data_IF_773063478490
#
_entry.id   IF_773063478490
#
_cell.length_a   1.000
_cell.length_b   1.000
_cell.length_c   1.000
_cell.angle_alpha   90.00
_cell.angle_beta   90.00
_cell.angle_gamma   90.00
#
_symmetry.space_group_name_H-M   'P 1'
#
loop_
_entity.id
_entity.type
_entity.pdbx_description
1 polymer ?
2 non-polymer ?
3 non-polymer ?
4 water ?
#
# COMPACT_ATOMS: atom_id res chain seq x y z
N UNK A 16 6.04 26.87 -33.56
CA UNK A 16 5.10 26.63 -32.47
C UNK A 16 4.78 25.17 -32.26
N UNK A 17 3.88 24.87 -31.30
CA UNK A 17 3.38 23.51 -31.04
C UNK A 17 2.10 23.52 -30.14
N UNK A 18 1.47 22.35 -29.99
CA UNK A 18 0.28 22.14 -29.15
C UNK A 18 0.47 21.04 -28.10
N UNK A 19 -0.34 21.01 -27.02
CA UNK A 19 -0.14 19.97 -25.98
C UNK A 19 -0.43 18.55 -26.45
N UNK A 20 0.33 17.56 -25.92
CA UNK A 20 0.14 16.15 -26.30
C UNK A 20 -1.17 15.56 -25.75
N UNK A 21 -1.73 14.60 -26.49
CA UNK A 21 -3.02 13.96 -26.22
C UNK A 21 -2.77 12.44 -26.26
N UNK A 22 -3.46 11.66 -25.41
CA UNK A 22 -3.23 10.21 -25.37
C UNK A 22 -4.44 9.43 -25.92
N UNK A 23 -5.56 9.43 -25.21
CA UNK A 23 -6.81 8.80 -25.66
C UNK A 23 -7.93 9.82 -25.46
N UNK A 24 -7.87 10.93 -26.21
CA UNK A 24 -8.82 12.02 -26.08
C UNK A 24 -8.78 12.62 -24.69
N UNK A 25 -7.56 12.95 -24.26
CA UNK A 25 -7.27 13.49 -22.94
C UNK A 25 -6.06 14.39 -23.11
N UNK A 26 -6.07 15.64 -22.59
CA UNK A 26 -4.83 16.42 -22.52
C UNK A 26 -3.89 15.66 -21.57
N UNK A 27 -2.68 15.40 -22.02
CA UNK A 27 -1.62 14.87 -21.18
C UNK A 27 -0.41 15.78 -21.41
N UNK A 28 -0.47 16.95 -20.76
CA UNK A 28 0.27 18.14 -21.12
C UNK A 28 1.52 18.32 -20.28
N UNK A 29 2.56 17.63 -20.69
CA UNK A 29 3.78 17.40 -19.90
C UNK A 29 5.01 17.98 -20.59
N UNK A 30 4.89 18.35 -21.88
CA UNK A 30 5.99 18.80 -22.71
C UNK A 30 6.44 20.19 -22.33
N UNK A 31 7.54 20.68 -22.87
CA UNK A 31 8.45 20.05 -23.87
C UNK A 31 9.44 19.02 -23.29
N UNK A 32 9.74 19.09 -21.99
CA UNK A 32 10.65 18.11 -21.36
C UNK A 32 10.29 16.64 -21.63
N UNK A 33 9.01 16.25 -21.50
CA UNK A 33 8.61 14.85 -21.57
C UNK A 33 7.80 14.61 -22.84
N UNK A 34 8.26 13.68 -23.71
CA UNK A 34 7.70 13.45 -25.04
C UNK A 34 7.48 11.96 -25.29
N UNK A 35 6.95 11.60 -26.47
CA UNK A 35 6.86 10.21 -26.94
C UNK A 35 6.11 9.41 -25.88
N UNK A 36 4.86 9.80 -25.64
CA UNK A 36 4.03 9.22 -24.60
C UNK A 36 3.47 7.85 -25.00
N UNK A 37 3.37 6.92 -24.04
CA UNK A 37 2.58 5.71 -24.21
C UNK A 37 1.63 5.59 -23.07
N UNK A 38 0.35 5.33 -23.36
CA UNK A 38 -0.62 4.97 -22.33
C UNK A 38 -0.14 3.72 -21.58
N UNK A 39 -0.25 3.74 -20.22
CA UNK A 39 0.03 2.60 -19.34
C UNK A 39 -1.30 2.08 -18.81
N UNK A 40 -2.02 2.92 -18.10
CA UNK A 40 -3.29 2.56 -17.44
C UNK A 40 -3.94 3.76 -16.81
N UNK A 41 -4.88 3.55 -15.89
CA UNK A 41 -5.45 4.66 -15.14
C UNK A 41 -6.00 4.24 -13.77
N UNK A 42 -6.63 5.19 -13.08
CA UNK A 42 -7.43 4.94 -11.89
C UNK A 42 -8.76 5.69 -11.93
N UNK A 43 -9.25 6.13 -10.74
CA UNK A 43 -10.52 6.85 -10.60
C UNK A 43 -10.37 8.34 -11.01
N UNK A 44 -9.29 9.00 -10.56
CA UNK A 44 -8.98 10.37 -11.01
C UNK A 44 -7.50 10.51 -11.50
N UNK A 45 -7.02 9.54 -12.29
CA UNK A 45 -5.82 9.78 -13.08
C UNK A 45 -5.37 8.81 -14.17
N UNK A 46 -5.13 9.33 -15.40
CA UNK A 46 -4.41 8.58 -16.45
C UNK A 46 -2.91 8.49 -16.12
N UNK A 47 -2.29 7.31 -16.38
CA UNK A 47 -0.85 7.03 -16.17
C UNK A 47 -0.24 6.71 -17.53
N UNK A 48 0.92 7.32 -17.86
CA UNK A 48 1.66 7.14 -19.11
C UNK A 48 3.13 7.01 -18.83
N UNK A 49 3.86 6.43 -19.76
CA UNK A 49 5.30 6.58 -19.82
C UNK A 49 5.60 7.69 -20.85
N UNK A 50 6.79 8.28 -20.71
CA UNK A 50 7.23 9.40 -21.52
C UNK A 50 8.74 9.41 -21.53
N UNK A 51 9.35 9.96 -22.58
CA UNK A 51 10.80 10.10 -22.70
C UNK A 51 11.19 11.43 -22.07
N UNK A 52 12.00 11.38 -21.00
CA UNK A 52 12.51 12.56 -20.33
C UNK A 52 13.69 13.09 -21.15
N UNK A 53 13.55 14.27 -21.75
CA UNK A 53 14.61 14.83 -22.61
C UNK A 53 15.81 15.31 -21.82
N UNK A 54 15.68 15.61 -20.50
CA UNK A 54 16.82 16.03 -19.67
C UNK A 54 17.63 14.82 -19.22
N UNK A 55 17.00 13.89 -18.50
CA UNK A 55 17.70 12.71 -18.01
C UNK A 55 17.87 11.63 -19.07
N UNK A 56 17.21 11.75 -20.24
CA UNK A 56 17.36 10.82 -21.37
C UNK A 56 17.03 9.37 -20.96
N UNK A 57 15.89 9.23 -20.27
CA UNK A 57 15.31 7.95 -19.85
C UNK A 57 13.81 8.02 -20.00
N UNK A 58 13.16 6.89 -20.20
CA UNK A 58 11.71 6.90 -20.14
C UNK A 58 11.30 6.90 -18.65
N UNK A 59 10.22 7.64 -18.33
CA UNK A 59 9.71 7.86 -16.96
C UNK A 59 8.23 7.51 -16.92
N UNK A 60 7.66 7.38 -15.70
CA UNK A 60 6.20 7.28 -15.53
C UNK A 60 5.64 8.63 -15.12
N UNK A 61 4.48 8.98 -15.70
CA UNK A 61 3.76 10.21 -15.39
C UNK A 61 2.30 9.86 -15.11
N UNK A 62 1.81 10.26 -13.92
CA UNK A 62 0.46 10.13 -13.42
C UNK A 62 -0.23 11.55 -13.46
N UNK A 63 -1.34 11.68 -14.20
CA UNK A 63 -2.13 12.91 -14.29
C UNK A 63 -3.12 12.93 -13.15
N UNK A 64 -3.08 13.93 -12.25
CA UNK A 64 -4.00 14.07 -11.13
C UNK A 64 -4.84 15.32 -11.37
N UNK A 65 -6.18 15.17 -11.24
CA UNK A 65 -7.15 16.27 -11.31
C UNK A 65 -8.07 16.19 -10.06
N UNK A 66 -7.59 16.69 -8.91
CA UNK A 66 -8.30 16.47 -7.64
C UNK A 66 -9.05 17.71 -7.10
N UNK A 67 -9.10 18.84 -7.85
CA UNK A 67 -9.54 20.07 -7.21
C UNK A 67 -11.08 20.20 -7.13
N UNK A 68 -11.85 19.18 -7.63
CA UNK A 68 -13.33 19.16 -7.57
C UNK A 68 -13.86 18.47 -6.31
N UNK A 69 -13.20 17.39 -5.82
CA UNK A 69 -13.58 16.70 -4.57
C UNK A 69 -12.51 16.92 -3.50
N UNK A 70 -12.92 17.24 -2.26
CA UNK A 70 -11.97 17.50 -1.17
C UNK A 70 -11.26 16.21 -0.67
N UNK A 71 -11.86 15.03 -0.91
CA UNK A 71 -11.23 13.73 -0.59
C UNK A 71 -10.10 13.42 -1.60
N UNK A 72 -10.27 13.81 -2.87
CA UNK A 72 -9.18 13.72 -3.85
C UNK A 72 -8.03 14.67 -3.45
N UNK A 73 -8.34 15.89 -2.95
CA UNK A 73 -7.33 16.86 -2.54
C UNK A 73 -6.55 16.40 -1.33
N UNK A 74 -7.27 15.94 -0.28
CA UNK A 74 -6.63 15.33 0.91
C UNK A 74 -5.68 14.22 0.49
N UNK A 75 -6.14 13.29 -0.36
CA UNK A 75 -5.36 12.11 -0.74
C UNK A 75 -4.12 12.50 -1.56
N UNK A 76 -4.29 13.40 -2.56
CA UNK A 76 -3.19 13.99 -3.33
C UNK A 76 -2.16 14.65 -2.44
N UNK A 77 -2.57 15.53 -1.56
CA UNK A 77 -1.63 16.26 -0.72
C UNK A 77 -0.85 15.33 0.22
N UNK A 78 -1.58 14.45 0.90
CA UNK A 78 -1.03 13.47 1.85
C UNK A 78 0.11 12.69 1.18
N UNK A 79 -0.16 12.16 -0.01
CA UNK A 79 0.84 11.40 -0.74
C UNK A 79 2.02 12.26 -1.19
N UNK A 80 1.74 13.46 -1.74
CA UNK A 80 2.82 14.34 -2.16
C UNK A 80 3.74 14.56 -0.99
N UNK A 81 3.20 15.04 0.13
CA UNK A 81 4.03 15.34 1.31
C UNK A 81 4.82 14.11 1.75
N UNK A 82 4.17 12.94 1.85
CA UNK A 82 4.87 11.74 2.32
C UNK A 82 6.00 11.37 1.36
N UNK A 83 5.74 11.28 0.06
CA UNK A 83 6.74 10.79 -0.89
C UNK A 83 7.92 11.72 -1.08
N UNK A 84 7.70 13.04 -0.91
CA UNK A 84 8.79 14.03 -0.96
C UNK A 84 9.68 13.94 0.32
N UNK A 85 9.10 13.56 1.47
CA UNK A 85 9.87 13.46 2.70
C UNK A 85 10.68 12.17 2.70
N UNK A 86 10.04 11.09 2.29
CA UNK A 86 10.62 9.75 2.27
C UNK A 86 11.67 9.59 1.21
N UNK A 87 12.76 8.91 1.56
CA UNK A 87 13.81 8.54 0.61
C UNK A 87 14.28 7.11 0.91
N UNK A 88 13.92 6.16 0.06
CA UNK A 88 14.23 4.74 0.34
C UNK A 88 14.13 3.94 -0.95
N UNK A 89 15.04 3.00 -1.13
CA UNK A 89 15.13 2.20 -2.37
C UNK A 89 13.89 1.39 -2.63
N UNK A 90 13.09 1.07 -1.58
CA UNK A 90 11.90 0.25 -1.73
C UNK A 90 10.62 1.04 -1.66
N UNK A 91 10.69 2.36 -1.83
CA UNK A 91 9.55 3.24 -1.83
C UNK A 91 9.70 4.12 -3.05
N UNK A 92 8.62 4.23 -3.84
CA UNK A 92 8.66 5.08 -5.02
C UNK A 92 8.88 6.57 -4.61
N UNK A 93 9.73 7.28 -5.30
CA UNK A 93 9.83 8.71 -5.05
C UNK A 93 9.05 9.53 -6.06
N UNK A 94 9.15 10.85 -5.89
CA UNK A 94 8.75 11.80 -6.91
C UNK A 94 10.00 12.50 -7.51
N UNK A 95 10.19 12.40 -8.83
CA UNK A 95 11.31 12.99 -9.57
C UNK A 95 11.00 14.39 -10.04
N UNK A 96 9.75 14.66 -10.36
CA UNK A 96 9.32 15.96 -10.85
C UNK A 96 7.80 16.09 -10.70
N UNK A 97 7.31 17.33 -10.64
CA UNK A 97 5.88 17.62 -10.60
C UNK A 97 5.60 18.73 -11.56
N UNK A 98 4.66 18.49 -12.54
CA UNK A 98 4.30 19.50 -13.54
C UNK A 98 2.95 20.11 -13.21
N UNK A 99 2.91 21.46 -13.17
CA UNK A 99 1.67 22.16 -13.02
C UNK A 99 1.82 23.58 -13.53
N UNK A 100 0.69 24.27 -13.72
CA UNK A 100 0.67 25.66 -14.14
C UNK A 100 1.44 26.58 -13.17
N UNK A 101 1.95 27.71 -13.66
CA UNK A 101 2.69 28.61 -12.77
C UNK A 101 1.88 29.36 -11.72
N UNK A 102 0.54 29.41 -11.81
CA UNK A 102 -0.32 30.12 -10.85
C UNK A 102 -1.47 29.22 -10.42
N UNK A 103 -2.06 29.52 -9.22
CA UNK A 103 -3.19 28.76 -8.69
C UNK A 103 -4.36 28.81 -9.64
N UNK A 104 -4.61 30.00 -10.19
CA UNK A 104 -5.72 30.26 -11.09
C UNK A 104 -5.63 29.38 -12.32
N UNK A 105 -4.41 29.17 -12.85
CA UNK A 105 -4.23 28.41 -14.09
C UNK A 105 -4.03 26.95 -13.82
N UNK A 106 -3.82 26.57 -12.55
CA UNK A 106 -3.57 25.19 -12.18
C UNK A 106 -4.87 24.41 -12.15
N UNK A 107 -4.98 23.43 -13.03
CA UNK A 107 -6.11 22.49 -13.08
C UNK A 107 -5.65 21.07 -12.81
N UNK A 108 -4.60 20.63 -13.45
CA UNK A 108 -4.09 19.28 -13.24
C UNK A 108 -2.68 19.37 -12.64
N UNK A 109 -2.28 18.32 -11.96
CA UNK A 109 -0.91 18.13 -11.51
C UNK A 109 -0.39 16.83 -12.16
N UNK A 110 0.84 16.85 -12.68
CA UNK A 110 1.48 15.63 -13.18
C UNK A 110 2.61 15.24 -12.27
N UNK A 111 2.59 13.99 -11.78
CA UNK A 111 3.64 13.43 -10.95
C UNK A 111 4.55 12.50 -11.77
N UNK A 112 5.84 12.83 -11.80
CA UNK A 112 6.86 12.15 -12.56
C UNK A 112 7.64 11.26 -11.62
N UNK A 113 7.71 9.95 -11.95
CA UNK A 113 8.29 8.92 -11.11
C UNK A 113 9.13 7.97 -11.95
N UNK A 114 10.01 7.18 -11.32
CA UNK A 114 10.79 6.16 -12.03
C UNK A 114 9.83 5.20 -12.74
N UNK A 115 10.22 4.74 -13.94
CA UNK A 115 9.36 3.88 -14.74
C UNK A 115 9.69 2.47 -14.37
N UNK A 116 8.66 1.73 -13.98
CA UNK A 116 8.80 0.35 -13.54
C UNK A 116 8.26 -0.52 -14.64
N UNK A 117 8.65 -1.81 -14.69
CA UNK A 117 8.14 -2.72 -15.72
C UNK A 117 6.71 -3.07 -15.47
N UNK A 118 6.35 -3.40 -14.21
CA UNK A 118 5.01 -3.89 -13.93
C UNK A 118 4.69 -3.70 -12.44
N UNK A 119 3.58 -4.28 -12.01
CA UNK A 119 3.25 -4.38 -10.58
C UNK A 119 3.00 -5.84 -10.20
N UNK A 120 2.96 -6.15 -8.91
CA UNK A 120 2.76 -7.51 -8.45
C UNK A 120 1.38 -8.06 -8.83
N UNK A 121 0.36 -7.20 -8.92
CA UNK A 121 -0.98 -7.67 -9.30
C UNK A 121 -0.97 -8.27 -10.71
N UNK A 122 -0.38 -7.54 -11.69
CA UNK A 122 -0.23 -8.01 -13.06
C UNK A 122 0.66 -9.20 -13.12
N UNK A 123 1.77 -9.17 -12.37
CA UNK A 123 2.68 -10.30 -12.37
C UNK A 123 1.99 -11.58 -11.84
N UNK A 124 1.23 -11.46 -10.76
CA UNK A 124 0.53 -12.63 -10.19
C UNK A 124 -0.59 -13.21 -11.07
N UNK A 125 -1.19 -12.41 -11.94
CA UNK A 125 -2.24 -12.93 -12.79
C UNK A 125 -1.64 -13.72 -13.97
N UNK A 126 -0.33 -13.48 -14.33
CA UNK A 126 0.32 -14.08 -15.51
C UNK A 126 1.51 -15.02 -15.15
N UNK A 127 2.12 -14.94 -13.92
CA UNK A 127 3.45 -15.59 -13.69
C UNK A 127 3.44 -16.38 -12.41
N UNK A 128 4.01 -17.59 -12.45
CA UNK A 128 4.30 -18.38 -11.24
C UNK A 128 5.60 -17.84 -10.64
N UNK A 129 5.60 -17.61 -9.32
CA UNK A 129 6.80 -17.14 -8.65
C UNK A 129 7.60 -18.28 -8.11
N UNK A 130 8.93 -18.33 -8.35
CA UNK A 130 9.76 -19.27 -7.65
C UNK A 130 9.83 -18.83 -6.19
N UNK A 131 10.22 -19.77 -5.30
CA UNK A 131 10.49 -19.47 -3.89
C UNK A 131 11.51 -18.37 -3.72
N UNK A 132 12.55 -18.35 -4.54
CA UNK A 132 13.54 -17.26 -4.43
C UNK A 132 12.93 -15.84 -4.78
N UNK A 133 12.03 -15.76 -5.77
CA UNK A 133 11.30 -14.53 -6.06
C UNK A 133 10.42 -14.14 -4.91
N UNK A 134 9.67 -15.08 -4.30
CA UNK A 134 8.77 -14.79 -3.20
C UNK A 134 9.57 -14.26 -2.03
N UNK A 135 10.68 -14.92 -1.76
CA UNK A 135 11.56 -14.54 -0.66
C UNK A 135 12.08 -13.12 -0.80
N UNK A 136 12.59 -12.78 -1.98
CA UNK A 136 13.14 -11.49 -2.28
C UNK A 136 12.11 -10.35 -2.26
N UNK A 137 10.96 -10.57 -2.86
CA UNK A 137 9.83 -9.66 -2.84
C UNK A 137 9.38 -9.39 -1.44
N UNK A 138 9.21 -10.43 -0.63
CA UNK A 138 8.78 -10.25 0.76
C UNK A 138 9.85 -9.46 1.53
N UNK A 139 11.14 -9.81 1.39
CA UNK A 139 12.21 -9.02 1.98
C UNK A 139 12.07 -7.52 1.66
N UNK A 140 11.93 -7.16 0.37
CA UNK A 140 11.92 -5.75 -0.03
C UNK A 140 10.66 -5.02 0.47
N UNK A 141 9.49 -5.73 0.50
CA UNK A 141 8.27 -5.18 1.11
C UNK A 141 8.54 -4.77 2.55
N UNK A 142 9.07 -5.72 3.36
CA UNK A 142 9.31 -5.49 4.78
C UNK A 142 10.38 -4.46 5.03
N UNK A 143 11.42 -4.43 4.18
CA UNK A 143 12.50 -3.42 4.28
C UNK A 143 11.94 -2.02 4.08
N UNK A 144 11.08 -1.85 3.05
CA UNK A 144 10.33 -0.63 2.79
C UNK A 144 9.41 -0.31 3.94
N UNK A 145 8.67 -1.31 4.40
CA UNK A 145 7.73 -1.13 5.52
C UNK A 145 8.42 -0.75 6.84
N UNK A 146 9.63 -1.25 7.12
CA UNK A 146 10.40 -0.86 8.29
C UNK A 146 10.63 0.64 8.30
N UNK A 147 11.05 1.20 7.17
CA UNK A 147 11.22 2.64 7.01
C UNK A 147 9.91 3.48 7.21
N UNK A 148 8.84 3.05 6.59
CA UNK A 148 7.55 3.70 6.69
C UNK A 148 7.13 3.72 8.18
N UNK A 149 7.11 2.54 8.80
CA UNK A 149 6.75 2.43 10.22
C UNK A 149 7.67 3.19 11.17
N UNK A 150 8.95 3.26 10.87
CA UNK A 150 9.94 4.01 11.68
C UNK A 150 9.65 5.54 11.67
N UNK A 151 8.99 6.01 10.61
CA UNK A 151 8.55 7.40 10.50
C UNK A 151 7.17 7.61 11.17
N UNK A 152 6.68 6.61 11.90
CA UNK A 152 5.35 6.61 12.55
C UNK A 152 4.20 6.73 11.56
N UNK A 153 4.43 6.26 10.33
CA UNK A 153 3.40 6.28 9.29
C UNK A 153 2.87 4.87 9.10
N UNK A 154 1.57 4.77 8.79
CA UNK A 154 0.90 3.55 8.31
C UNK A 154 0.54 3.71 6.88
N UNK A 155 0.85 2.71 6.04
CA UNK A 155 0.50 2.73 4.65
C UNK A 155 -1.01 2.62 4.47
N UNK A 156 -1.56 1.59 5.06
CA UNK A 156 -3.00 1.28 5.15
C UNK A 156 -3.63 0.81 3.84
N UNK A 157 -2.87 0.57 2.77
CA UNK A 157 -3.48 -0.02 1.58
C UNK A 157 -2.47 -0.83 0.76
N UNK A 158 -1.70 -1.68 1.47
CA UNK A 158 -0.72 -2.58 0.87
C UNK A 158 -1.52 -3.65 0.17
N UNK A 159 -1.20 -3.86 -1.09
CA UNK A 159 -1.84 -4.89 -1.92
C UNK A 159 -0.95 -5.05 -3.13
N UNK A 160 -1.07 -6.17 -3.86
CA UNK A 160 -0.19 -6.39 -5.04
C UNK A 160 -0.15 -5.26 -6.06
N UNK A 161 -1.27 -4.54 -6.33
CA UNK A 161 -1.20 -3.43 -7.31
C UNK A 161 -0.43 -2.21 -6.81
N UNK A 162 -0.13 -2.08 -5.49
CA UNK A 162 0.67 -1.00 -4.95
C UNK A 162 2.13 -1.32 -4.75
N UNK A 163 2.58 -2.40 -5.42
CA UNK A 163 3.95 -2.86 -5.37
C UNK A 163 4.47 -2.96 -6.82
N UNK A 164 5.34 -2.05 -7.16
CA UNK A 164 5.88 -1.95 -8.48
C UNK A 164 7.18 -2.70 -8.56
N UNK A 165 7.45 -3.32 -9.73
CA UNK A 165 8.65 -4.09 -10.02
C UNK A 165 9.33 -3.60 -11.27
N UNK A 166 10.64 -3.53 -11.24
CA UNK A 166 11.45 -3.24 -12.43
C UNK A 166 11.85 -4.56 -13.12
N UNK A 167 12.62 -4.52 -14.22
CA UNK A 167 12.93 -5.74 -15.01
C UNK A 167 13.83 -6.76 -14.30
N UNK A 168 14.55 -6.33 -13.25
CA UNK A 168 15.41 -7.15 -12.41
C UNK A 168 14.76 -7.43 -11.03
N UNK A 169 13.46 -7.25 -10.91
CA UNK A 169 12.63 -7.65 -9.76
C UNK A 169 12.90 -6.88 -8.46
N UNK A 170 13.47 -5.65 -8.58
CA UNK A 170 13.51 -4.75 -7.42
C UNK A 170 12.14 -4.13 -7.27
N UNK A 171 11.74 -3.93 -6.01
CA UNK A 171 10.38 -3.66 -5.63
C UNK A 171 10.31 -2.28 -5.02
N UNK A 172 9.26 -1.52 -5.37
CA UNK A 172 8.98 -0.23 -4.78
C UNK A 172 7.49 -0.12 -4.36
N UNK A 173 7.27 0.30 -3.13
CA UNK A 173 5.94 0.53 -2.57
C UNK A 173 5.45 1.85 -3.11
N UNK A 174 4.21 1.89 -3.60
CA UNK A 174 3.59 3.14 -4.06
C UNK A 174 2.21 3.35 -3.43
N UNK A 175 1.57 4.46 -3.76
CA UNK A 175 0.21 4.81 -3.32
C UNK A 175 0.09 5.03 -1.80
N UNK A 176 0.41 6.23 -1.37
CA UNK A 176 0.31 6.63 0.02
C UNK A 176 -0.94 7.49 0.30
N UNK A 177 -1.94 7.42 -0.56
CA UNK A 177 -3.16 8.23 -0.46
C UNK A 177 -4.00 7.94 0.78
N UNK A 178 -3.95 6.71 1.31
CA UNK A 178 -4.68 6.37 2.52
C UNK A 178 -3.80 6.37 3.73
N UNK A 179 -2.55 6.81 3.61
CA UNK A 179 -1.61 6.69 4.71
C UNK A 179 -1.97 7.60 5.86
N UNK A 180 -1.60 7.22 7.09
CA UNK A 180 -1.91 8.03 8.26
C UNK A 180 -0.76 7.95 9.20
N UNK A 181 -0.64 8.94 10.07
CA UNK A 181 0.22 8.81 11.24
C UNK A 181 -0.40 7.82 12.21
N UNK A 182 0.42 6.93 12.74
CA UNK A 182 -0.02 5.95 13.69
C UNK A 182 -0.61 6.61 14.95
N UNK A 183 -1.68 6.00 15.52
CA UNK A 183 -2.41 6.55 16.67
C UNK A 183 -2.97 5.41 17.49
N UNK A 184 -2.09 4.60 18.10
CA UNK A 184 -2.57 3.40 18.78
C UNK A 184 -3.55 3.59 19.93
N UNK A 185 -3.60 4.80 20.57
CA UNK A 185 -4.48 5.08 21.71
C UNK A 185 -5.86 5.50 21.27
N UNK A 186 -6.05 5.82 19.98
CA UNK A 186 -7.38 6.11 19.43
C UNK A 186 -7.82 5.07 18.40
N UNK A 187 -7.34 3.84 18.54
CA UNK A 187 -7.64 2.78 17.58
C UNK A 187 -9.06 2.16 17.71
N UNK A 188 -9.68 2.27 18.89
CA UNK A 188 -10.94 1.56 19.18
C UNK A 188 -12.16 2.16 18.55
N UNK A 189 -13.03 1.31 18.03
CA UNK A 189 -14.33 1.73 17.55
C UNK A 189 -15.27 0.58 17.75
N UNK A 190 -16.54 0.76 17.38
CA UNK A 190 -17.56 -0.26 17.46
C UNK A 190 -17.53 -1.26 16.29
N UNK A 191 -18.48 -2.18 16.37
CA UNK A 191 -18.62 -3.32 15.46
C UNK A 191 -19.16 -2.85 14.10
N UNK A 192 -18.60 -3.39 13.00
CA UNK A 192 -19.00 -3.02 11.64
C UNK A 192 -18.83 -1.50 11.33
N UNK A 193 -17.70 -0.89 11.73
CA UNK A 193 -17.40 0.52 11.36
C UNK A 193 -16.91 0.57 9.95
N UNK A 194 -17.50 1.43 9.12
CA UNK A 194 -17.18 1.48 7.69
C UNK A 194 -15.70 1.85 7.49
N UNK A 195 -15.08 1.24 6.48
CA UNK A 195 -13.65 1.39 6.28
C UNK A 195 -13.40 1.70 4.82
N UNK A 196 -12.24 2.30 4.55
CA UNK A 196 -11.89 2.77 3.21
C UNK A 196 -10.96 1.79 2.45
N UNK A 197 -9.98 1.17 3.13
CA UNK A 197 -8.94 0.40 2.45
C UNK A 197 -9.42 -0.90 1.81
N UNK A 198 -8.63 -1.48 0.91
CA UNK A 198 -9.06 -2.57 0.05
C UNK A 198 -9.45 -3.79 0.83
N UNK A 199 -10.68 -4.31 0.56
CA UNK A 199 -11.33 -5.32 1.39
C UNK A 199 -10.51 -6.59 1.60
N UNK A 200 -9.88 -7.15 0.58
CA UNK A 200 -9.25 -8.46 0.69
C UNK A 200 -8.00 -8.48 1.61
N UNK A 201 -7.44 -7.29 1.92
CA UNK A 201 -6.22 -7.11 2.68
C UNK A 201 -6.50 -6.48 4.02
N UNK A 202 -7.80 -6.39 4.41
CA UNK A 202 -8.23 -5.82 5.68
C UNK A 202 -8.08 -6.85 6.78
N UNK A 203 -7.44 -6.45 7.89
CA UNK A 203 -7.23 -7.26 9.05
C UNK A 203 -8.58 -7.55 9.71
N UNK A 204 -8.71 -8.69 10.43
CA UNK A 204 -10.01 -8.99 11.06
C UNK A 204 -10.53 -7.92 12.00
N UNK A 205 -9.62 -7.31 12.78
CA UNK A 205 -9.98 -6.27 13.76
C UNK A 205 -10.71 -5.08 13.16
N UNK A 206 -10.53 -4.79 11.86
CA UNK A 206 -11.21 -3.62 11.23
C UNK A 206 -12.73 -3.79 11.29
N UNK A 207 -13.18 -5.04 11.13
CA UNK A 207 -14.59 -5.37 11.04
C UNK A 207 -15.18 -5.48 12.44
N UNK A 208 -14.31 -5.56 13.47
CA UNK A 208 -14.71 -5.83 14.83
C UNK A 208 -14.63 -4.60 15.72
N UNK A 209 -13.44 -3.99 15.82
CA UNK A 209 -13.23 -2.94 16.82
C UNK A 209 -12.06 -1.96 16.54
N UNK A 210 -11.58 -1.87 15.28
CA UNK A 210 -10.34 -1.10 15.00
C UNK A 210 -10.56 -0.08 13.91
N UNK A 211 -10.04 1.16 14.13
CA UNK A 211 -9.94 2.17 13.09
C UNK A 211 -8.74 1.99 12.13
N UNK A 212 -7.89 1.00 12.30
CA UNK A 212 -6.74 0.86 11.45
C UNK A 212 -5.64 1.86 11.71
N UNK A 213 -5.48 2.25 12.97
CA UNK A 213 -4.52 3.26 13.41
C UNK A 213 -3.23 2.66 14.01
N UNK A 214 -3.01 1.34 13.87
CA UNK A 214 -1.81 0.71 14.46
C UNK A 214 -1.02 0.03 13.37
N UNK A 215 0.27 -0.15 13.62
CA UNK A 215 1.22 -0.74 12.67
C UNK A 215 0.84 -2.18 12.25
N UNK A 216 0.18 -2.94 13.16
CA UNK A 216 -0.34 -4.28 12.92
C UNK A 216 -1.27 -4.38 11.74
N UNK A 217 -1.89 -3.30 11.36
CA UNK A 217 -2.77 -3.32 10.18
C UNK A 217 -2.02 -3.59 8.84
N UNK A 218 -0.85 -3.04 8.71
CA UNK A 218 -0.02 -3.24 7.52
C UNK A 218 0.58 -4.61 7.49
N UNK A 219 0.93 -5.18 8.65
CA UNK A 219 1.52 -6.51 8.70
C UNK A 219 0.51 -7.52 8.23
N UNK A 220 -0.76 -7.35 8.59
CA UNK A 220 -1.82 -8.24 8.11
C UNK A 220 -1.80 -8.24 6.57
N UNK A 221 -1.87 -7.05 5.97
CA UNK A 221 -1.83 -6.89 4.52
C UNK A 221 -0.61 -7.56 3.95
N UNK A 222 0.57 -7.38 4.52
CA UNK A 222 1.77 -8.14 4.03
C UNK A 222 1.57 -9.68 4.08
N UNK A 223 0.98 -10.20 5.15
CA UNK A 223 0.64 -11.62 5.27
C UNK A 223 -0.23 -12.09 4.12
N UNK A 224 -1.28 -11.32 3.78
CA UNK A 224 -2.20 -11.63 2.67
C UNK A 224 -1.46 -11.66 1.34
N UNK A 225 -0.52 -10.72 1.12
CA UNK A 225 0.29 -10.62 -0.07
C UNK A 225 1.22 -11.81 -0.16
N UNK A 226 1.85 -12.19 0.95
CA UNK A 226 2.65 -13.40 1.02
C UNK A 226 1.83 -14.63 0.63
N UNK A 227 0.69 -14.80 1.25
CA UNK A 227 -0.20 -15.91 0.81
C UNK A 227 -0.53 -15.92 -0.69
N UNK A 228 -0.75 -14.76 -1.25
CA UNK A 228 -1.16 -14.67 -2.66
C UNK A 228 0.03 -14.96 -3.61
N UNK A 229 1.24 -14.59 -3.19
CA UNK A 229 2.49 -14.97 -3.89
C UNK A 229 2.67 -16.48 -3.91
N UNK A 230 2.27 -17.19 -2.83
CA UNK A 230 2.39 -18.63 -2.75
C UNK A 230 1.48 -19.41 -3.76
N UNK A 231 0.25 -18.94 -4.03
CA UNK A 231 -0.77 -19.61 -4.84
C UNK A 231 -1.27 -18.84 -6.09
N UNK A 232 -0.90 -17.57 -6.30
CA UNK A 232 -1.46 -16.71 -7.35
C UNK A 232 -2.94 -16.43 -7.19
N UNK A 233 -3.45 -16.47 -5.97
CA UNK A 233 -4.89 -16.31 -5.73
C UNK A 233 -5.00 -15.59 -4.42
N UNK A 234 -5.86 -14.56 -4.30
CA UNK A 234 -5.99 -13.90 -2.99
C UNK A 234 -6.44 -14.91 -1.92
N UNK A 235 -5.89 -14.83 -0.73
CA UNK A 235 -6.22 -15.82 0.31
C UNK A 235 -7.67 -15.65 0.89
N UNK A 236 -8.13 -14.43 1.04
CA UNK A 236 -9.43 -14.11 1.65
C UNK A 236 -10.21 -13.14 0.69
N UNK A 237 -10.72 -13.66 -0.41
CA UNK A 237 -11.47 -12.78 -1.33
C UNK A 237 -12.91 -12.48 -0.89
N UNK A 238 -13.13 -11.72 0.18
CA UNK A 238 -14.50 -11.40 0.60
C UNK A 238 -15.25 -10.57 -0.43
N UNK A 239 -16.54 -10.87 -0.62
CA UNK A 239 -17.40 -10.13 -1.58
C UNK A 239 -18.13 -8.94 -0.93
N UNK A 240 -18.04 -8.78 0.39
CA UNK A 240 -18.66 -7.63 1.06
C UNK A 240 -18.19 -7.53 2.51
N UNK A 241 -18.53 -6.43 3.17
CA UNK A 241 -17.90 -6.04 4.41
C UNK A 241 -17.72 -7.18 5.38
N UNK A 242 -18.82 -7.83 5.83
CA UNK A 242 -18.72 -8.88 6.87
C UNK A 242 -18.26 -10.24 6.30
N UNK A 243 -18.52 -10.53 5.01
CA UNK A 243 -17.95 -11.70 4.29
C UNK A 243 -16.43 -11.79 4.43
N UNK A 244 -15.78 -10.66 4.39
CA UNK A 244 -14.33 -10.62 4.61
C UNK A 244 -13.90 -11.33 5.88
N UNK A 245 -14.62 -11.10 7.00
CA UNK A 245 -14.34 -11.78 8.28
C UNK A 245 -14.65 -13.29 8.18
N UNK A 246 -15.71 -13.71 7.45
CA UNK A 246 -16.09 -15.12 7.19
C UNK A 246 -14.90 -15.89 6.59
N UNK A 247 -14.29 -15.27 5.57
CA UNK A 247 -13.15 -15.84 4.87
C UNK A 247 -11.95 -15.99 5.83
N UNK A 248 -11.67 -14.98 6.67
CA UNK A 248 -10.51 -15.04 7.56
C UNK A 248 -10.67 -16.18 8.57
N UNK A 249 -11.85 -16.21 9.19
CA UNK A 249 -12.16 -17.20 10.21
C UNK A 249 -12.25 -18.59 9.62
N UNK A 250 -12.68 -18.71 8.34
CA UNK A 250 -12.68 -19.94 7.57
C UNK A 250 -11.35 -20.66 7.57
N UNK A 251 -10.23 -19.93 7.56
CA UNK A 251 -8.88 -20.48 7.52
C UNK A 251 -8.24 -20.47 8.88
N UNK A 252 -8.34 -19.35 9.63
CA UNK A 252 -7.72 -19.31 10.96
C UNK A 252 -8.45 -20.16 11.99
N UNK A 253 -9.72 -20.43 11.75
CA UNK A 253 -10.58 -21.04 12.74
C UNK A 253 -11.10 -20.03 13.73
N UNK A 254 -11.94 -20.50 14.64
CA UNK A 254 -12.61 -19.71 15.67
C UNK A 254 -11.53 -19.10 16.55
N UNK A 255 -11.65 -17.80 16.90
CA UNK A 255 -10.74 -17.21 17.91
C UNK A 255 -10.78 -17.89 19.27
N UNK A 256 -9.61 -17.99 19.88
CA UNK A 256 -9.46 -18.57 21.20
C UNK A 256 -10.16 -17.72 22.23
N UNK A 257 -10.40 -18.30 23.37
CA UNK A 257 -10.98 -17.54 24.47
C UNK A 257 -10.12 -16.31 24.82
N UNK A 258 -8.79 -16.48 24.84
CA UNK A 258 -7.89 -15.37 25.14
C UNK A 258 -7.99 -14.22 24.15
N UNK A 259 -8.07 -14.55 22.88
CA UNK A 259 -8.21 -13.52 21.88
C UNK A 259 -9.58 -12.80 21.92
N UNK A 260 -10.65 -13.51 22.26
CA UNK A 260 -11.98 -12.89 22.48
C UNK A 260 -11.99 -11.98 23.67
N UNK A 261 -11.25 -12.35 24.76
CA UNK A 261 -11.13 -11.51 25.95
C UNK A 261 -10.53 -10.14 25.67
N UNK A 262 -9.63 -10.02 24.67
CA UNK A 262 -9.15 -8.69 24.25
C UNK A 262 -10.22 -7.85 23.53
N UNK A 263 -11.31 -8.47 22.99
CA UNK A 263 -12.38 -7.76 22.29
C UNK A 263 -13.45 -7.41 23.35
N UNK A 264 -13.30 -6.25 23.94
CA UNK A 264 -14.19 -5.79 24.99
C UNK A 264 -15.56 -5.36 24.44
N UNK A 265 -15.63 -4.79 23.23
CA UNK A 265 -16.90 -4.34 22.66
C UNK A 265 -17.87 -5.52 22.54
N UNK A 266 -19.06 -5.40 23.12
CA UNK A 266 -19.98 -6.52 23.19
C UNK A 266 -20.58 -6.97 21.88
N UNK A 267 -20.93 -6.01 20.99
CA UNK A 267 -21.48 -6.37 19.70
C UNK A 267 -20.52 -7.22 18.93
N UNK A 268 -19.28 -6.80 18.88
CA UNK A 268 -18.23 -7.53 18.19
C UNK A 268 -17.99 -8.92 18.80
N UNK A 269 -17.82 -8.99 20.13
CA UNK A 269 -17.60 -10.26 20.86
C UNK A 269 -18.77 -11.23 20.66
N UNK A 270 -19.98 -10.76 20.80
CA UNK A 270 -21.13 -11.65 20.75
C UNK A 270 -21.41 -12.10 19.35
N UNK A 271 -21.04 -11.32 18.35
CA UNK A 271 -21.07 -11.81 16.98
C UNK A 271 -20.12 -13.01 16.85
N UNK A 272 -18.90 -12.86 17.29
CA UNK A 272 -18.01 -14.01 17.22
C UNK A 272 -18.49 -15.24 18.01
N UNK A 273 -19.07 -15.04 19.20
CA UNK A 273 -19.58 -16.15 20.00
C UNK A 273 -20.78 -16.82 19.34
N UNK A 274 -21.51 -16.11 18.45
CA UNK A 274 -22.67 -16.64 17.78
C UNK A 274 -22.36 -17.62 16.69
N UNK A 275 -21.12 -17.65 16.20
CA UNK A 275 -20.79 -18.44 15.03
C UNK A 275 -20.50 -19.89 15.44
N UNK A 276 -20.75 -20.86 14.56
CA UNK A 276 -20.36 -22.23 14.88
C UNK A 276 -18.85 -22.35 14.97
N UNK A 277 -18.38 -23.39 15.64
CA UNK A 277 -16.97 -23.69 15.67
C UNK A 277 -16.43 -23.93 14.27
N UNK A 278 -15.26 -23.32 13.97
CA UNK A 278 -14.48 -23.56 12.75
C UNK A 278 -13.06 -23.93 13.12
N UNK A 279 -12.58 -24.99 12.47
CA UNK A 279 -11.24 -25.51 12.65
C UNK A 279 -10.28 -24.68 11.86
N UNK A 280 -9.06 -24.55 12.36
CA UNK A 280 -7.96 -24.00 11.61
C UNK A 280 -7.69 -24.90 10.42
N UNK A 281 -7.45 -24.29 9.24
CA UNK A 281 -6.99 -25.02 8.04
C UNK A 281 -5.46 -24.96 8.12
N UNK A 282 -4.73 -26.10 8.22
CA UNK A 282 -3.25 -26.03 8.26
C UNK A 282 -2.69 -25.32 7.03
N UNK A 283 -1.79 -24.37 7.24
CA UNK A 283 -1.09 -23.66 6.15
C UNK A 283 -0.53 -24.58 5.10
N UNK A 284 0.14 -25.68 5.53
CA UNK A 284 0.80 -26.59 4.63
C UNK A 284 -0.17 -27.44 3.78
N UNK A 285 -1.45 -27.52 4.18
CA UNK A 285 -2.53 -28.12 3.39
C UNK A 285 -2.96 -27.14 2.34
N UNK A 286 -3.09 -25.85 2.73
CA UNK A 286 -3.48 -24.79 1.84
C UNK A 286 -2.39 -24.54 0.81
N UNK A 287 -1.12 -24.67 1.22
CA UNK A 287 0.06 -24.36 0.39
C UNK A 287 1.06 -25.49 0.43
N UNK A 288 0.73 -26.60 -0.26
CA UNK A 288 1.58 -27.81 -0.16
C UNK A 288 2.99 -27.70 -0.80
N UNK A 289 3.21 -26.78 -1.71
CA UNK A 289 4.55 -26.61 -2.29
C UNK A 289 5.39 -25.49 -1.63
N UNK A 290 4.84 -24.77 -0.62
CA UNK A 290 5.53 -23.67 0.01
C UNK A 290 6.62 -24.19 0.96
N UNK A 291 7.69 -23.43 1.05
CA UNK A 291 8.77 -23.55 2.01
C UNK A 291 8.18 -23.49 3.40
N UNK A 292 8.62 -24.36 4.31
CA UNK A 292 8.06 -24.43 5.67
C UNK A 292 8.36 -23.15 6.47
N UNK A 293 9.48 -22.51 6.19
CA UNK A 293 9.84 -21.26 6.88
C UNK A 293 8.96 -20.12 6.47
N UNK A 294 8.60 -20.06 5.14
CA UNK A 294 7.64 -19.07 4.60
C UNK A 294 6.28 -19.25 5.34
N UNK A 295 5.84 -20.54 5.53
CA UNK A 295 4.55 -20.76 6.20
C UNK A 295 4.60 -20.42 7.71
N UNK A 296 5.76 -20.60 8.36
CA UNK A 296 5.93 -20.15 9.76
C UNK A 296 5.80 -18.63 9.86
N UNK A 297 6.44 -17.86 8.91
CA UNK A 297 6.33 -16.41 8.94
C UNK A 297 4.91 -15.96 8.59
N UNK A 298 4.27 -16.60 7.59
CA UNK A 298 2.88 -16.36 7.23
C UNK A 298 1.98 -16.48 8.43
N UNK A 299 2.15 -17.54 9.20
CA UNK A 299 1.35 -17.79 10.39
C UNK A 299 1.46 -16.62 11.37
N UNK A 300 2.68 -16.11 11.57
CA UNK A 300 2.98 -15.02 12.50
C UNK A 300 2.44 -13.65 12.01
N UNK A 301 2.35 -13.44 10.68
CA UNK A 301 1.74 -12.21 10.12
C UNK A 301 0.21 -12.29 10.08
N UNK A 302 -0.35 -13.48 9.79
CA UNK A 302 -1.79 -13.65 9.81
C UNK A 302 -2.28 -14.20 11.16
N UNK A 303 -1.90 -13.54 12.26
CA UNK A 303 -2.30 -13.89 13.59
C UNK A 303 -3.56 -13.07 13.81
N UNK A 304 -4.63 -13.71 14.38
CA UNK A 304 -5.91 -13.03 14.61
C UNK A 304 -5.79 -11.82 15.49
N UNK A 305 -5.07 -12.00 16.59
CA UNK A 305 -4.93 -11.02 17.64
C UNK A 305 -3.83 -10.05 17.23
N UNK A 306 -4.14 -8.77 16.96
CA UNK A 306 -3.09 -7.81 16.51
C UNK A 306 -1.97 -7.51 17.49
N UNK A 307 -2.18 -7.73 18.78
CA UNK A 307 -1.14 -7.56 19.79
C UNK A 307 -0.13 -8.69 19.68
N UNK A 308 -0.56 -9.91 19.27
CA UNK A 308 0.33 -11.08 19.13
C UNK A 308 0.99 -11.15 17.75
N UNK A 309 0.50 -10.39 16.82
CA UNK A 309 0.98 -10.35 15.43
C UNK A 309 2.43 -9.87 15.37
N UNK A 310 3.24 -10.50 14.53
CA UNK A 310 4.66 -10.15 14.41
C UNK A 310 4.83 -8.66 13.95
N UNK A 311 5.89 -7.98 14.40
CA UNK A 311 6.16 -6.64 13.96
C UNK A 311 7.18 -6.71 12.82
N UNK A 312 7.33 -5.62 12.09
CA UNK A 312 8.14 -5.56 10.86
C UNK A 312 9.54 -5.93 11.11
N UNK A 313 10.12 -5.41 12.18
CA UNK A 313 11.52 -5.67 12.43
C UNK A 313 11.74 -7.15 12.82
N UNK A 314 10.81 -7.76 13.56
CA UNK A 314 10.83 -9.20 13.85
C UNK A 314 10.63 -10.03 12.61
N UNK A 315 9.70 -9.60 11.72
CA UNK A 315 9.51 -10.33 10.45
C UNK A 315 10.83 -10.35 9.64
N UNK A 316 11.55 -9.23 9.56
CA UNK A 316 12.82 -9.20 8.84
C UNK A 316 13.88 -10.16 9.41
N UNK A 317 13.91 -10.33 10.76
CA UNK A 317 14.81 -11.23 11.47
C UNK A 317 14.36 -12.71 11.40
N UNK A 318 13.24 -13.05 10.73
CA UNK A 318 12.71 -14.42 10.71
C UNK A 318 13.60 -15.29 9.83
N UNK A 319 13.83 -16.57 10.22
CA UNK A 319 14.67 -17.47 9.40
C UNK A 319 14.43 -17.49 7.89
N UNK A 320 13.18 -17.33 7.46
CA UNK A 320 12.86 -17.36 6.04
C UNK A 320 13.66 -16.32 5.28
N UNK A 321 13.96 -15.16 5.93
CA UNK A 321 14.62 -14.06 5.26
C UNK A 321 16.15 -13.98 5.59
N UNK A 322 16.75 -15.05 6.12
CA UNK A 322 18.13 -15.00 6.61
C UNK A 322 19.17 -14.72 5.54
N UNK A 323 18.86 -15.00 4.28
CA UNK A 323 19.81 -14.71 3.18
C UNK A 323 19.94 -13.22 2.93
N UNK A 324 18.90 -12.43 3.27
CA UNK A 324 18.89 -11.00 3.05
C UNK A 324 19.04 -10.21 4.35
N UNK A 325 18.69 -10.78 5.48
CA UNK A 325 18.55 -9.96 6.65
C UNK A 325 19.87 -9.30 7.01
N UNK A 326 19.85 -7.97 7.15
CA UNK A 326 21.02 -7.14 7.46
C UNK A 326 20.49 -5.77 7.98
N UNK A 327 20.32 -5.69 9.30
CA UNK A 327 19.67 -4.50 9.87
C UNK A 327 20.42 -3.20 9.60
N UNK A 328 21.74 -3.29 9.42
CA UNK A 328 22.60 -2.14 9.07
C UNK A 328 22.31 -1.64 7.65
N UNK A 329 21.73 -2.50 6.80
CA UNK A 329 21.33 -2.13 5.43
C UNK A 329 19.82 -2.06 5.27
N UNK A 330 19.08 -1.83 6.39
CA UNK A 330 17.64 -1.69 6.40
C UNK A 330 17.37 -0.38 7.17
N UNK A 331 17.51 0.75 6.45
CA UNK A 331 17.45 2.05 7.12
C UNK A 331 16.09 2.48 7.62
N UNK A 332 16.14 3.39 8.57
CA UNK A 332 14.95 4.05 9.14
C UNK A 332 14.93 5.52 8.80
N UNK A 333 13.78 6.17 8.98
CA UNK A 333 13.60 7.59 8.78
C UNK A 333 14.37 8.40 9.83
N UNK A 334 14.94 9.54 9.44
CA UNK A 334 15.64 10.48 10.33
C UNK A 334 14.73 11.01 11.43
N UNK A 335 13.43 11.11 11.17
CA UNK A 335 12.46 11.59 12.14
C UNK A 335 11.02 11.09 11.87
N UNK A 336 10.16 11.00 12.92
CA UNK A 336 8.71 10.79 12.68
C UNK A 336 8.06 11.83 11.77
N UNK A 337 7.11 11.40 10.96
CA UNK A 337 6.35 12.26 10.07
C UNK A 337 5.26 12.96 10.88
N UNK A 344 -7.91 16.86 7.20
CA UNK A 344 -8.56 17.32 8.43
C UNK A 344 -9.92 18.00 8.07
N UNK A 345 -10.17 19.28 8.46
CA UNK A 345 -11.41 19.98 8.08
C UNK A 345 -11.12 21.11 7.10
N UNK A 346 -10.17 20.90 6.15
CA UNK A 346 -9.72 21.95 5.25
C UNK A 346 -10.58 21.93 3.98
N UNK A 347 -11.18 23.04 3.58
CA UNK A 347 -11.91 23.05 2.30
C UNK A 347 -10.99 22.92 1.07
N UNK A 348 -11.62 22.67 -0.09
CA UNK A 348 -10.99 22.51 -1.40
C UNK A 348 -10.01 23.65 -1.77
N UNK A 349 -10.26 24.88 -1.29
CA UNK A 349 -9.50 26.06 -1.68
C UNK A 349 -8.21 26.11 -0.89
N UNK A 350 -8.28 25.83 0.42
CA UNK A 350 -7.07 25.76 1.22
C UNK A 350 -6.24 24.54 0.78
N UNK A 351 -6.89 23.42 0.37
CA UNK A 351 -6.15 22.23 -0.06
C UNK A 351 -5.44 22.50 -1.39
N UNK A 352 -6.13 23.19 -2.35
CA UNK A 352 -5.50 23.63 -3.61
C UNK A 352 -4.30 24.50 -3.37
N UNK A 353 -4.41 25.47 -2.43
CA UNK A 353 -3.28 26.34 -2.03
C UNK A 353 -2.18 25.51 -1.43
N UNK A 354 -2.54 24.54 -0.59
CA UNK A 354 -1.51 23.68 -0.01
C UNK A 354 -0.79 22.84 -1.08
N UNK A 355 -1.52 22.29 -2.06
CA UNK A 355 -0.91 21.46 -3.12
C UNK A 355 0.01 22.37 -3.99
N UNK A 356 -0.48 23.50 -4.44
CA UNK A 356 0.35 24.51 -5.12
C UNK A 356 1.69 24.79 -4.38
N UNK A 357 1.60 25.03 -3.05
CA UNK A 357 2.75 25.33 -2.21
C UNK A 357 3.74 24.16 -2.14
N UNK A 358 3.25 22.95 -1.93
CA UNK A 358 4.08 21.75 -1.78
C UNK A 358 4.82 21.37 -3.09
N UNK A 359 4.24 21.75 -4.25
CA UNK A 359 4.80 21.45 -5.58
C UNK A 359 5.70 22.56 -6.13
N UNK A 360 5.90 23.64 -5.37
CA UNK A 360 6.66 24.82 -5.78
C UNK A 360 8.14 24.57 -6.09
N UNK A 361 8.77 23.66 -5.35
CA UNK A 361 10.18 23.32 -5.53
C UNK A 361 10.51 22.77 -6.93
N UNK A 362 9.53 22.24 -7.68
CA UNK A 362 9.82 21.72 -9.01
C UNK A 362 9.64 22.72 -10.12
N UNK A 363 9.22 23.93 -9.80
CA UNK A 363 8.98 24.92 -10.84
C UNK A 363 10.29 25.53 -11.40
N UNK A 364 10.33 25.89 -12.70
CA UNK A 364 11.46 26.73 -13.18
C UNK A 364 11.42 28.08 -12.45
N UNK A 365 12.45 28.35 -11.64
CA UNK A 365 12.51 29.57 -10.82
C UNK A 365 11.61 29.50 -9.60
X LIG B 1 -16.95 -2.53 1.90
X LIG B 1 -16.57 -3.84 2.47
X LIG B 1 -16.78 -2.57 0.43
X LIG B 1 -18.34 -2.23 2.21
X LIG B 1 -16.02 -1.50 2.46
X LIG C 1 -16.26 -4.87 -4.94
X LIG C 1 -15.38 -5.38 -3.90
X LIG C 1 -17.26 -5.89 -5.26
X LIG C 1 -15.47 -4.58 -6.16
X LIG C 1 -16.89 -3.62 -4.49
X LIG D 1 6.11 1.23 17.93
X LIG D 1 6.26 -0.05 17.20
X LIG D 1 6.63 1.08 19.30
X LIG D 1 6.85 2.28 17.26
X LIG D 1 4.67 1.55 17.96
X LIG E 1 4.66 -0.19 -17.61
X LIG E 1 3.89 -0.49 -16.37
X LIG E 1 4.02 0.05 -15.13
X LIG E 1 4.94 0.99 -14.74
X LIG E 1 4.80 1.98 -13.80
X LIG E 1 5.82 3.55 -12.53
X LIG E 1 4.61 3.94 -11.97
X LIG E 1 3.52 3.26 -12.44
X LIG E 1 3.04 -0.62 -14.38
X LIG E 1 2.36 -2.21 -17.44
X LIG E 1 5.95 2.58 -13.45
X LIG E 1 4.51 5.03 -10.94
X LIG E 1 3.57 2.27 -13.35
X LIG E 1 2.36 -1.48 -15.12
X LIG E 1 2.89 -1.38 -16.36
X LIG E 1 5.04 -1.08 -18.09
X LIG E 1 5.51 0.47 -17.41
X LIG E 1 4.03 0.33 -18.35
X LIG E 1 5.86 0.89 -15.16
X LIG E 1 6.75 4.03 -12.24
X LIG E 1 2.52 3.47 -12.07
X LIG E 1 2.81 -0.49 -13.33
X LIG E 1 1.86 -3.10 -17.06
X LIG E 1 3.17 -2.55 -18.09
X LIG E 1 1.64 -1.66 -18.04
X LIG E 1 3.56 5.04 -10.43
X LIG E 1 4.64 6.01 -11.40
X LIG E 1 5.29 4.91 -10.19
#
# INVERSE_FOLDING_TARGET
MAHHHHHHMAAAAAAGAGPEMVRGQVFDVGPRYTNLSYIGEGAYGMVCSAYDNVNKVRVAIKKISPFEHQTYCQRTLREIKILLRFRHENIIGINDIIRAPTIEQMKDVYIVQDLMETDLYKLLKTQHLSNDHICYFLYQILRGLKYIHSANVLHRDLKPSNLLLNTTCDLKICDFGLARVADPDHDHTGFLTEYVATRWYRAPEIMLNSKGYTKSIDIWSVGCILAEMLSNRPIFPGKHYLDQLNHILGILGSPSQEDLNCIINLKARNYLLSLPHKNKVPWNRLFPNADSKALDLLDKMLTFNPHKRIEVEQALAHPYLEQYYDPSDEPIAEAPFKFDMELDDLPKEKLKELIFEETARFQPGYRS
SO4 S O1 O2 O3 O4
SO4 S O1 O2 O3 O4
SO4 S O1 O2 O3 O4
ERZ C1 C2 C3 N4 C5 C7 C8 C10 C12 C15 N6 C9 N11 N13 N14 H18 H17 H16 H19 H20 H24 H25 H28 H27 H26 H22 H21 H23
#
